data_IF_395946874706
#
_entry.id   IF_395946874706
#
_cell.length_a   1.000
_cell.length_b   1.000
_cell.length_c   1.000
_cell.angle_alpha   90.00
_cell.angle_beta   90.00
_cell.angle_gamma   90.00
#
_symmetry.space_group_name_H-M   'P 1'
#
loop_
_entity.id
_entity.type
_entity.pdbx_description
1 polymer ?
#
# COMPACT_ATOMS: atom_id res chain seq x y z
N UNK A 1 -0.11 -8.89 17.39
CA UNK A 1 0.00 -9.49 15.95
C UNK A 1 -1.06 -10.15 15.87
N UNK A 2 -1.72 -9.59 14.96
CA UNK A 2 -2.93 -9.87 14.14
C UNK A 2 -2.66 -10.23 13.18
N UNK A 3 -2.89 -11.73 12.63
CA UNK A 3 -2.82 -12.16 11.23
C UNK A 3 -4.25 -12.06 11.02
N UNK A 4 -5.06 -11.66 9.72
CA UNK A 4 -6.08 -12.08 9.50
C UNK A 4 -6.37 -13.45 8.86
N UNK A 5 -6.43 -14.34 9.35
CA UNK A 5 -7.10 -15.75 8.90
C UNK A 5 -8.07 -15.97 7.36
N UNK A 6 -7.80 -14.97 6.53
CA UNK A 6 -7.97 -15.13 5.24
C UNK A 6 -6.79 -14.97 4.45
N UNK A 7 -6.21 -15.83 3.76
CA UNK A 7 -5.17 -16.15 3.05
C UNK A 7 -5.08 -15.64 1.74
N UNK A 8 -3.53 -15.79 0.94
CA UNK A 8 -2.44 -15.30 -0.16
C UNK A 8 -2.72 -13.71 -0.51
N UNK A 9 -3.08 -13.33 0.45
CA UNK A 9 -2.53 -11.48 0.89
C UNK A 9 -1.15 -11.25 0.98
N UNK A 10 -0.21 -10.60 0.00
CA UNK A 10 1.11 -10.14 0.69
C UNK A 10 1.57 -9.03 1.78
N UNK A 11 1.80 -9.95 2.73
CA UNK A 11 1.97 -9.39 4.17
C UNK A 11 1.91 -7.52 4.53
N UNK A 12 1.64 -6.92 5.23
CA UNK A 12 1.95 -5.55 5.12
C UNK A 12 2.03 -5.17 6.82
N UNK A 13 2.97 -4.41 6.77
CA UNK A 13 3.45 -3.69 8.45
C UNK A 13 3.51 -2.30 8.27
N UNK A 14 3.15 -1.66 9.35
CA UNK A 14 3.39 -0.68 10.00
C UNK A 14 5.44 -0.27 10.49
N UNK A 15 5.99 0.35 9.73
CA UNK A 15 7.18 1.00 10.50
C UNK A 15 7.15 1.71 11.36
N UNK A 16 7.90 1.98 12.32
CA UNK A 16 7.96 3.25 13.21
C UNK A 16 9.56 3.43 13.20
N UNK A 17 10.25 4.62 12.74
CA UNK A 17 11.66 4.77 12.77
C UNK A 17 12.03 5.59 14.14
N UNK A 18 13.55 5.59 14.37
CA UNK A 18 13.41 6.54 15.76
C UNK A 18 13.26 7.85 15.64
N UNK A 19 13.10 8.83 14.59
CA UNK A 19 12.70 9.82 14.56
C UNK A 19 10.99 10.37 14.51
N UNK A 20 10.44 9.22 15.34
CA UNK A 20 8.91 9.35 15.07
C UNK A 20 7.61 9.10 13.61
N UNK A 21 9.26 8.96 12.39
CA UNK A 21 8.53 8.82 11.34
C UNK A 21 7.47 7.54 11.06
N UNK A 22 6.60 7.55 10.39
CA UNK A 22 5.60 6.11 9.63
C UNK A 22 5.82 5.94 8.36
N UNK A 23 6.11 4.16 8.19
CA UNK A 23 5.91 3.84 6.80
C UNK A 23 5.20 2.67 6.77
N UNK A 24 5.13 2.15 5.40
CA UNK A 24 4.58 0.75 5.43
C UNK A 24 5.50 0.27 4.33
N UNK A 25 5.99 -1.20 4.93
CA UNK A 25 6.71 -2.69 4.48
C UNK A 25 5.24 -3.24 4.15
N UNK A 26 5.36 -3.76 2.72
CA UNK A 26 4.78 -5.08 2.36
C UNK A 26 5.85 -5.39 1.65
N UNK A 27 5.97 -6.81 1.81
CA UNK A 27 6.52 -8.30 1.71
C UNK A 27 5.93 -9.79 1.30
N UNK A 28 6.91 -10.51 0.40
CA UNK A 28 6.14 -11.63 0.11
C UNK A 28 6.26 -12.35 1.17
N UNK A 29 4.92 -13.37 1.36
CA UNK A 29 4.63 -14.39 2.14
C UNK A 29 6.18 -15.40 2.18
N UNK A 30 6.19 -15.94 3.53
CA UNK A 30 7.40 -16.66 2.79
C UNK A 30 6.87 -18.27 2.57
N UNK A 31 8.09 -18.79 2.25
CA UNK A 31 7.93 -20.45 1.80
C UNK A 31 7.89 -20.09 0.01
N UNK A 32 7.77 -22.18 -0.70
CA UNK A 32 7.19 -21.58 -1.59
C UNK A 32 6.15 -21.28 -2.62
N UNK A 33 6.37 -20.30 -3.40
CA UNK A 33 5.79 -19.71 -4.26
C UNK A 33 4.50 -20.42 -5.59
N UNK A 34 3.17 -20.67 -5.43
CA UNK A 34 2.95 -21.37 -6.66
C UNK A 34 3.38 -21.05 -7.99
N UNK A 35 3.78 -19.93 -7.95
CA UNK A 35 4.48 -19.32 -9.37
C UNK A 35 5.14 -18.14 -9.08
N UNK A 36 5.83 -17.61 -10.05
CA UNK A 36 6.89 -16.22 -10.01
C UNK A 36 6.32 -15.08 -10.23
N UNK A 37 4.90 -15.09 -11.08
CA UNK A 37 3.69 -14.08 -10.68
C UNK A 37 3.16 -14.14 -9.46
N UNK A 38 2.78 -15.16 -8.62
CA UNK A 38 2.38 -15.17 -7.64
C UNK A 38 2.97 -13.99 -6.46
N UNK A 39 2.16 -13.41 -5.88
CA UNK A 39 2.92 -12.58 -4.59
C UNK A 39 3.95 -11.29 -5.89
N UNK A 40 3.67 -10.78 -6.83
CA UNK A 40 4.46 -9.48 -7.82
C UNK A 40 4.04 -8.88 -6.66
N UNK A 41 4.96 -7.82 -5.41
CA UNK A 41 5.04 -6.87 -5.14
C UNK A 41 6.11 -5.90 -6.19
N UNK A 42 6.89 -6.28 -6.88
CA UNK A 42 7.80 -5.70 -8.09
C UNK A 42 7.22 -4.83 -8.79
N UNK A 43 6.02 -5.57 -8.99
CA UNK A 43 4.82 -5.10 -10.47
C UNK A 43 3.70 -3.62 -9.40
N UNK A 44 3.49 -4.19 -8.53
CA UNK A 44 3.09 -2.94 -7.26
C UNK A 44 3.52 -1.74 -7.02
N UNK A 45 5.24 -1.64 -6.68
CA UNK A 45 6.22 -1.16 -6.47
C UNK A 45 6.41 -0.22 -7.91
N UNK A 46 6.66 -0.54 -9.00
CA UNK A 46 7.07 -0.36 -10.21
C UNK A 46 5.58 0.83 -10.56
N UNK A 47 4.57 0.39 -10.81
CA UNK A 47 3.05 0.90 -10.83
C UNK A 47 3.21 2.16 -10.41
N UNK A 48 3.27 2.04 -8.63
CA UNK A 48 2.97 3.20 -7.57
C UNK A 48 4.48 4.25 -7.99
N UNK A 49 5.31 4.00 -8.46
CA UNK A 49 6.42 4.99 -8.63
C UNK A 49 5.66 5.71 -10.17
N UNK A 50 5.45 4.89 -11.13
CA UNK A 50 5.42 5.68 -12.21
C UNK A 50 4.05 6.69 -12.51
N UNK A 51 3.03 6.56 -11.78
CA UNK A 51 1.70 6.59 -11.21
C UNK A 51 1.94 8.29 -10.39
N UNK A 52 2.94 8.24 -9.70
CA UNK A 52 3.73 9.52 -9.03
C UNK A 52 4.40 10.27 -10.00
N UNK A 53 5.18 9.77 -10.93
CA UNK A 53 5.90 10.35 -11.48
C UNK A 53 5.13 11.07 -12.91
N UNK A 54 4.59 10.47 -13.28
CA UNK A 54 3.74 10.39 -14.60
C UNK A 54 2.16 10.87 -14.89
N UNK A 55 1.64 10.96 -13.66
CA UNK A 55 0.45 10.98 -13.88
C UNK A 55 -0.18 12.19 -12.39
N UNK A 56 -1.60 12.63 -12.38
CA UNK A 56 -1.99 14.01 -11.93
C UNK A 56 -2.72 12.70 -10.36
N UNK A 57 -2.80 11.27 -10.34
CA UNK A 57 -3.05 10.40 -9.47
C UNK A 57 -2.83 10.44 -8.27
N UNK A 58 -3.06 10.84 -7.32
CA UNK A 58 -2.66 10.69 -5.84
C UNK A 58 -2.53 9.09 -5.17
N UNK A 59 -0.81 8.95 -5.19
CA UNK A 59 -0.64 7.70 -4.66
C UNK A 59 0.55 7.90 -3.77
N UNK A 60 0.75 6.74 -2.81
CA UNK A 60 1.82 6.91 -2.10
C UNK A 60 3.12 7.12 -2.69
N UNK A 61 3.69 7.58 -1.67
CA UNK A 61 5.24 7.60 -1.85
C UNK A 61 6.01 6.51 -2.30
N UNK A 62 6.46 5.35 -3.20
CA UNK A 62 7.35 4.21 -2.60
C UNK A 62 8.84 4.75 -2.56
N UNK A 63 9.67 4.24 -1.68
CA UNK A 63 11.07 4.79 -0.87
C UNK A 63 11.63 3.57 -1.46
N UNK A 64 11.96 2.15 -1.33
CA UNK A 64 12.55 1.75 -2.05
C UNK A 64 12.06 0.15 -2.29
N UNK A 65 12.33 -0.88 -3.29
CA UNK A 65 12.39 -2.04 -3.24
C UNK A 65 13.53 -3.06 -2.97
N UNK A 66 13.52 -4.51 -1.94
CA UNK A 66 14.70 -4.71 -1.31
C UNK A 66 14.41 -6.13 -2.12
N UNK A 67 15.10 -6.40 -2.91
CA UNK A 67 14.94 -8.28 -3.46
C UNK A 67 15.60 -9.17 -3.15
N UNK A 68 16.78 -8.64 -2.31
CA UNK A 68 17.89 -9.14 -0.91
C UNK A 68 17.17 -10.17 -0.33
N UNK A 69 17.17 -11.54 -0.43
CA UNK A 69 16.27 -12.08 0.42
C UNK A 69 17.10 -12.18 1.86
N UNK A 70 18.66 -11.84 2.17
CA UNK A 70 19.10 -11.67 3.28
C UNK A 70 18.67 -10.76 4.30
N UNK A 71 18.15 -9.80 3.80
CA UNK A 71 17.45 -9.05 4.66
C UNK A 71 16.60 -9.00 5.52
N UNK A 72 14.84 -9.36 4.76
CA UNK A 72 14.34 -9.92 5.75
C UNK A 72 13.15 -11.29 5.53
N UNK A 73 14.29 -11.84 4.56
CA UNK A 73 14.06 -13.60 4.27
C UNK A 73 13.17 -13.42 3.07
N UNK A 74 12.26 -12.00 2.80
CA UNK A 74 11.45 -12.25 1.84
C UNK A 74 11.39 -11.18 0.85
N UNK A 75 11.28 -10.96 -0.33
CA UNK A 75 11.37 -9.56 -1.10
C UNK A 75 10.40 -8.88 0.03
N UNK A 76 10.72 -7.27 -0.59
CA UNK A 76 9.92 -6.15 0.33
C UNK A 76 9.98 -4.71 -0.51
N UNK A 77 8.77 -3.68 -0.22
CA UNK A 77 8.86 -2.57 -0.34
C UNK A 77 8.54 -1.99 0.76
N UNK A 78 9.07 -0.51 0.47
CA UNK A 78 8.87 0.55 1.84
C UNK A 78 8.12 1.84 1.18
N UNK A 79 7.26 2.12 1.74
CA UNK A 79 6.40 3.27 1.10
C UNK A 79 5.42 4.10 2.20
N UNK A 80 5.16 5.17 1.67
CA UNK A 80 4.77 6.18 2.81
C UNK A 80 3.58 5.81 3.64
N UNK A 81 3.60 6.19 4.61
CA UNK A 81 2.76 5.98 5.57
C UNK A 81 1.26 7.18 5.41
N UNK A 82 0.17 6.94 5.27
CA UNK A 82 -1.15 7.83 4.58
C UNK A 82 -1.56 8.05 6.21
N UNK A 83 -1.35 8.90 7.21
CA UNK A 83 -2.81 9.10 8.26
C UNK A 83 -4.02 9.77 7.36
N UNK A 84 -4.94 8.86 7.44
CA UNK A 84 -6.37 9.64 7.08
C UNK A 84 -6.94 8.28 6.66
N UNK A 85 -8.15 8.64 6.36
CA UNK A 85 -9.55 7.68 6.59
C UNK A 85 -10.01 6.88 5.34
N UNK A 86 -10.49 5.42 5.82
CA UNK A 86 -10.73 4.28 4.67
C UNK A 86 -12.33 4.95 4.63
N UNK A 87 -13.00 4.34 3.20
CA UNK A 87 -14.23 4.42 3.13
C UNK A 87 -14.45 2.89 2.45
N UNK A 88 -14.74 2.24 3.21
CA UNK A 88 -15.44 0.90 3.29
C UNK A 88 -16.84 0.92 2.28
N UNK A 89 -17.53 1.50 2.47
CA UNK A 89 -18.58 1.90 1.25
C UNK A 89 -18.43 2.98 0.76
N UNK A 90 -18.31 2.37 -0.93
CA UNK A 90 -17.92 3.13 -1.92
C UNK A 90 -19.10 4.58 -2.28
N UNK A 91 -20.21 3.97 -1.86
CA UNK A 91 -21.48 5.31 -1.46
C UNK A 91 -21.38 6.17 -1.14
N UNK A 92 -20.23 6.03 0.15
CA UNK A 92 -20.29 6.93 1.14
C UNK A 92 -20.69 7.30 1.81
N UNK A 93 -21.71 6.76 2.16
CA UNK A 93 -23.44 7.68 2.14
C UNK A 93 -23.04 8.13 3.71
N UNK A 94 -22.45 7.96 4.35
CA UNK A 94 -22.36 9.41 5.75
C UNK A 94 -21.46 10.31 5.67
N UNK A 95 -21.42 10.72 4.02
CA UNK A 95 -20.78 12.08 3.57
C UNK A 95 -21.37 12.77 2.87
N UNK A 96 -21.48 14.12 3.20
CA UNK A 96 -22.46 14.77 2.79
C UNK A 96 -22.19 15.02 1.08
N UNK A 97 -23.63 15.23 0.17
CA UNK A 97 -23.26 14.90 -1.05
C UNK A 97 -22.25 15.95 -2.21
N UNK A 98 -21.67 17.29 -1.76
CA UNK A 98 -20.81 17.99 -1.89
C UNK A 98 -19.43 17.39 -1.38
N UNK A 99 -19.32 17.14 -0.24
CA UNK A 99 -17.96 16.73 -0.18
C UNK A 99 -17.83 15.31 -1.12
N UNK A 100 -18.90 13.86 -1.01
CA UNK A 100 -18.41 13.49 -1.78
C UNK A 100 -18.22 13.52 -3.35
N UNK A 101 -18.77 14.21 -3.89
CA UNK A 101 -18.23 14.61 -5.16
C UNK A 101 -17.01 15.33 -4.76
N UNK A 102 -16.63 16.33 -4.22
CA UNK A 102 -15.06 16.52 -4.26
C UNK A 102 -14.35 15.37 -3.33
N UNK A 103 -14.62 14.40 -2.97
CA UNK A 103 -13.98 13.36 -2.48
C UNK A 103 -13.44 11.98 -3.80
N UNK A 104 -14.47 12.23 -4.76
CA UNK A 104 -14.32 10.80 -6.23
C UNK A 104 -13.87 11.85 -7.10
N UNK A 105 -13.70 13.39 -7.19
CA UNK A 105 -13.11 14.03 -8.47
C UNK A 105 -12.15 14.58 -8.21
N UNK A 106 -11.35 15.02 -6.79
CA UNK A 106 -10.39 15.38 -6.03
C UNK A 106 -9.35 13.98 -5.81
N UNK A 107 -8.41 14.25 -6.42
CA UNK A 107 -7.28 13.20 -5.68
C UNK A 107 -6.75 13.26 -4.50
N UNK A 108 -7.65 14.34 -3.24
CA UNK A 108 -7.55 14.24 -2.49
C UNK A 108 -7.75 13.08 -0.69
N UNK A 109 -6.64 12.43 -0.71
CA UNK A 109 -6.99 11.39 0.05
C UNK A 109 -8.11 10.24 0.24
N UNK A 110 -8.58 9.78 -0.60
CA UNK A 110 -9.20 8.90 -0.59
C UNK A 110 -7.98 7.68 -1.06
N UNK A 111 -7.19 7.09 0.57
CA UNK A 111 -6.47 6.00 0.65
C UNK A 111 -7.03 4.61 -0.14
N UNK A 112 -6.52 4.33 -1.45
CA UNK A 112 -6.39 2.79 -2.31
C UNK A 112 -5.88 1.88 -1.47
N UNK A 113 -6.15 1.14 -0.41
CA UNK A 113 -5.65 -0.23 -0.18
C UNK A 113 -3.60 -0.67 0.13
N UNK A 114 -4.18 -1.18 1.38
CA UNK A 114 -3.92 -2.36 1.63
C UNK A 114 -4.51 -2.72 3.10
#
# INVERSE_FOLDING_TARGET
MGQSSLGQSNPTYQLLAADGARYVLRKKPPGCLPSKAAHAIEGEYRILDVLRQYSDVSVPRVYCLCEDSRVLQTPFYVMEFLDGRIFLDSSMATVSPHHRTALCVSSHSARVWF
#
